data_IF_884378310719
#
_entry.id   IF_884378310719
#
_cell.length_a   1.000
_cell.length_b   1.000
_cell.length_c   1.000
_cell.angle_alpha   90.00
_cell.angle_beta   90.00
_cell.angle_gamma   90.00
#
_symmetry.space_group_name_H-M   'P 1'
#
loop_
_entity.id
_entity.type
_entity.pdbx_description
1 polymer ?
#
# COMPACT_ATOMS: atom_id res chain seq x y z
N UNK A 1 56.68 17.33 -3.93
CA UNK A 1 56.51 16.82 -2.46
C UNK A 1 56.39 17.65 -1.89
N UNK A 2 55.34 17.02 -0.88
CA UNK A 2 54.06 18.26 -0.52
C UNK A 2 54.53 18.51 0.68
N UNK A 3 52.84 19.25 1.68
CA UNK A 3 51.87 18.37 2.22
C UNK A 3 50.91 18.77 2.14
N UNK A 4 49.71 17.96 1.83
CA UNK A 4 48.41 17.43 2.35
C UNK A 4 47.96 18.32 3.88
N UNK A 5 47.01 19.31 3.97
CA UNK A 5 46.51 19.33 4.85
C UNK A 5 44.60 19.79 4.41
N UNK A 6 43.87 18.76 4.85
CA UNK A 6 42.14 18.96 4.49
C UNK A 6 41.58 19.78 6.38
N UNK A 7 40.60 19.64 5.75
CA UNK A 7 39.28 19.59 6.89
C UNK A 7 38.19 20.20 6.24
N UNK A 8 36.58 19.87 6.38
CA UNK A 8 35.67 20.22 6.55
C UNK A 8 34.29 19.77 6.12
N UNK A 9 34.01 18.27 5.88
CA UNK A 9 33.14 17.63 6.26
C UNK A 9 31.56 18.07 5.62
N UNK A 10 30.43 16.75 4.94
CA UNK A 10 29.19 17.03 4.75
C UNK A 10 27.97 17.50 4.69
N UNK A 11 27.20 18.26 3.60
CA UNK A 11 26.05 18.83 3.86
C UNK A 11 25.45 17.41 3.59
N UNK A 12 24.84 16.56 4.15
CA UNK A 12 24.11 16.75 5.00
C UNK A 12 22.55 16.90 4.08
N UNK A 13 22.24 15.46 3.33
CA UNK A 13 21.03 14.51 3.73
C UNK A 13 19.84 15.06 3.30
N UNK A 14 19.39 15.46 1.67
CA UNK A 14 18.36 14.48 1.28
C UNK A 14 18.03 13.40 1.87
N UNK A 15 17.80 13.32 3.50
CA UNK A 15 16.89 11.98 3.79
C UNK A 15 15.51 11.81 2.71
N UNK A 16 15.74 10.88 2.18
CA UNK A 16 14.51 10.22 1.43
C UNK A 16 13.92 9.62 2.77
N UNK A 17 13.34 10.22 3.86
CA UNK A 17 13.10 9.57 5.01
C UNK A 17 12.19 7.83 4.89
N UNK A 18 13.09 7.40 4.87
CA UNK A 18 12.54 5.83 4.25
C UNK A 18 11.44 5.19 5.64
N UNK A 19 10.28 5.97 5.50
CA UNK A 19 8.78 4.97 6.03
C UNK A 19 8.65 4.68 4.42
N UNK A 20 8.69 3.26 4.35
CA UNK A 20 8.02 2.90 2.55
C UNK A 20 6.66 2.86 2.51
N UNK A 21 6.09 4.54 2.16
CA UNK A 21 4.68 4.68 1.51
C UNK A 21 4.48 3.45 0.70
N UNK A 22 3.60 2.10 0.92
CA UNK A 22 3.01 1.66 0.08
C UNK A 22 2.75 1.77 -1.46
N UNK A 23 3.17 2.12 -2.49
CA UNK A 23 2.85 1.97 -3.60
C UNK A 23 1.55 0.98 -4.10
N UNK A 24 0.41 1.61 -4.47
CA UNK A 24 -0.81 0.89 -4.82
C UNK A 24 -0.89 2.31 -6.46
N UNK A 25 -1.18 0.71 -7.19
CA UNK A 25 -2.40 0.90 -8.54
C UNK A 25 -3.32 0.77 -8.80
N UNK A 26 -4.32 2.16 -9.18
CA UNK A 26 -5.63 1.39 -8.94
C UNK A 26 -5.86 1.87 -10.77
N UNK A 27 -6.70 0.67 -11.13
CA UNK A 27 -7.45 0.70 -12.89
C UNK A 27 -8.79 0.96 -12.38
N UNK A 28 -9.30 2.08 -13.24
CA UNK A 28 -10.57 2.13 -13.34
C UNK A 28 -11.42 0.89 -15.26
N UNK A 29 -12.35 0.72 -15.35
CA UNK A 29 -12.57 -0.18 -16.46
C UNK A 29 -14.30 -0.27 -16.15
N UNK A 30 -14.74 0.91 -17.20
CA UNK A 30 -16.15 0.97 -17.02
C UNK A 30 -16.87 -0.37 -17.89
N UNK A 31 -17.58 -1.32 -17.57
CA UNK A 31 -18.12 -2.18 -17.75
C UNK A 31 -19.92 -1.90 -17.55
N UNK A 32 -19.98 -1.54 -18.79
CA UNK A 32 -21.67 -0.94 -19.06
C UNK A 32 -22.09 0.07 -17.92
N UNK A 33 -23.05 -0.21 -17.07
CA UNK A 33 -23.70 0.73 -16.11
C UNK A 33 -22.98 0.67 -14.52
N UNK A 34 -21.74 -0.08 -14.90
CA UNK A 34 -21.01 -0.17 -14.02
C UNK A 34 -19.54 0.17 -14.11
N UNK A 35 -18.68 -0.04 -12.83
CA UNK A 35 -17.26 0.47 -13.18
C UNK A 35 -16.88 -0.53 -12.44
N UNK A 36 -15.53 -1.62 -12.88
CA UNK A 36 -14.41 -2.10 -12.07
C UNK A 36 -13.58 -1.45 -11.67
N UNK A 37 -12.71 -1.70 -10.31
CA UNK A 37 -11.62 -1.07 -9.77
C UNK A 37 -11.28 -1.88 -9.39
N UNK A 38 -9.77 -2.05 -9.78
CA UNK A 38 -8.68 -2.77 -9.41
C UNK A 38 -7.76 -2.61 -8.99
N UNK A 39 -7.21 -2.73 -7.92
CA UNK A 39 -6.40 -2.05 -7.04
C UNK A 39 -5.00 -3.52 -6.78
N UNK A 40 -3.66 -2.93 -7.35
CA UNK A 40 -2.67 -3.66 -6.74
C UNK A 40 -1.61 -3.28 -6.13
N UNK A 41 -1.18 -4.37 -5.45
CA UNK A 41 0.32 -3.36 -4.43
C UNK A 41 1.54 -3.43 -5.66
N UNK A 42 2.72 -2.61 -5.61
CA UNK A 42 3.59 -3.00 -6.50
C UNK A 42 4.64 -3.59 -6.00
N UNK A 43 4.73 -3.60 -4.58
CA UNK A 43 6.16 -4.82 -3.98
C UNK A 43 5.15 -5.84 -4.52
N UNK A 44 4.05 -6.68 -4.00
CA UNK A 44 3.66 -7.87 -3.64
C UNK A 44 3.25 -8.85 -4.31
N UNK A 45 2.72 -7.78 -5.70
CA UNK A 45 2.11 -7.90 -7.12
C UNK A 45 0.45 -8.20 -6.63
N UNK A 46 0.30 -8.00 -5.33
CA UNK A 46 -0.94 -8.83 -5.47
C UNK A 46 -2.44 -7.63 -5.23
N UNK A 47 -3.17 -8.32 -5.94
CA UNK A 47 -4.28 -7.21 -7.24
C UNK A 47 -5.69 -7.71 -6.38
N UNK A 48 -6.68 -7.39 -6.49
CA UNK A 48 -7.92 -7.30 -5.84
C UNK A 48 -8.93 -6.38 -6.99
N UNK A 49 -10.09 -6.61 -7.13
CA UNK A 49 -11.02 -5.79 -7.98
C UNK A 49 -12.38 -5.69 -7.30
N UNK A 50 -12.95 -4.89 -7.31
CA UNK A 50 -14.43 -4.01 -6.95
C UNK A 50 -15.04 -3.83 -7.94
N UNK A 51 -16.19 -4.38 -8.16
CA UNK A 51 -17.43 -3.82 -9.21
C UNK A 51 -18.72 -3.06 -8.41
N UNK A 52 -18.95 -1.65 -9.13
CA UNK A 52 -20.05 -0.86 -8.37
C UNK A 52 -20.47 -0.08 -9.16
N UNK A 53 -21.87 0.72 -9.25
CA UNK A 53 -22.58 1.71 -10.30
C UNK A 53 -21.44 2.65 -10.37
N UNK A 54 -21.58 2.81 -12.01
CA UNK A 54 -20.94 4.11 -12.50
C UNK A 54 -21.39 5.07 -12.20
N UNK A 55 -22.58 5.35 -11.02
CA UNK A 55 -23.04 6.21 -10.31
C UNK A 55 -22.47 6.60 -9.18
N UNK A 56 -21.66 5.76 -8.55
CA UNK A 56 -20.96 5.91 -6.98
C UNK A 56 -19.80 6.68 -7.32
N UNK A 57 -19.46 6.89 -6.29
CA UNK A 57 -18.40 8.63 -6.13
C UNK A 57 -17.33 7.07 -6.50
N UNK A 58 -16.09 7.73 -7.62
CA UNK A 58 -14.82 7.13 -7.85
C UNK A 58 -14.09 6.75 -6.53
N UNK A 59 -14.26 7.59 -5.29
CA UNK A 59 -13.49 7.63 -4.23
C UNK A 59 -13.96 6.80 -3.34
N UNK A 60 -15.06 6.42 -3.66
CA UNK A 60 -15.93 5.42 -2.68
C UNK A 60 -15.06 3.98 -2.46
N UNK A 61 -15.29 4.06 -4.67
CA UNK A 61 -15.08 2.57 -5.08
C UNK A 61 -13.60 2.20 -4.89
N UNK A 62 -12.60 3.44 -4.97
CA UNK A 62 -11.08 3.26 -4.86
C UNK A 62 -10.96 2.54 -3.23
N UNK A 63 -11.61 3.86 -1.94
CA UNK A 63 -11.48 3.18 -1.10
C UNK A 63 -11.57 1.14 -0.54
N UNK A 64 -13.08 0.90 -0.93
CA UNK A 64 -13.71 -0.32 -1.38
C UNK A 64 -12.28 -1.18 -1.81
N UNK A 65 -11.64 -0.82 -2.13
CA UNK A 65 -10.43 -1.39 -3.52
C UNK A 65 -9.48 -1.86 -2.53
N UNK A 66 -8.75 -0.29 -2.02
CA UNK A 66 -8.14 -0.64 -1.30
C UNK A 66 -8.19 -1.31 -0.13
N UNK A 67 -8.99 -0.73 0.73
CA UNK A 67 -9.22 -1.79 1.81
C UNK A 67 -9.28 -3.23 1.69
N UNK A 68 -10.03 -3.87 0.71
CA UNK A 68 -9.76 -5.21 0.20
C UNK A 68 -8.21 -5.61 -0.37
N UNK A 69 -7.86 -4.79 -0.37
CA UNK A 69 -6.40 -5.18 -0.98
C UNK A 69 -5.65 -5.22 0.15
N UNK A 70 -5.97 -4.18 1.01
CA UNK A 70 -5.14 -4.44 2.74
C UNK A 70 -5.05 -5.74 3.22
N UNK A 71 -6.81 -6.03 3.34
CA UNK A 71 -7.14 -7.15 3.86
C UNK A 71 -6.48 -8.82 3.17
N UNK A 72 -6.66 -8.50 2.02
CA UNK A 72 -5.83 -9.73 1.33
C UNK A 72 -4.32 -9.51 1.97
N UNK A 73 -3.86 -9.05 1.57
CA UNK A 73 -2.32 -8.55 1.75
C UNK A 73 -1.96 -9.16 3.50
N UNK A 74 -2.82 -8.59 4.42
CA UNK A 74 -2.80 -8.87 5.54
C UNK A 74 -2.93 -11.16 5.92
N UNK A 75 -4.43 -11.14 5.18
CA UNK A 75 -4.38 -12.65 5.09
C UNK A 75 -3.46 -13.32 4.58
N UNK A 76 -2.20 -13.26 3.48
CA UNK A 76 -1.36 -13.78 2.70
C UNK A 76 0.08 -13.26 3.67
N UNK A 77 0.35 -12.63 4.38
CA UNK A 77 1.43 -11.99 5.22
C UNK A 77 2.11 -11.40 4.68
N UNK A 78 1.48 -10.26 3.87
CA UNK A 78 2.72 -9.67 3.16
C UNK A 78 2.76 -8.58 3.47
N UNK A 79 1.96 -7.64 4.62
CA UNK A 79 2.10 -6.89 5.57
C UNK A 79 3.38 -7.22 6.85
N UNK A 80 4.18 -6.34 6.36
CA UNK A 80 5.14 -6.44 6.88
C UNK A 80 4.70 -4.85 7.74
N UNK A 81 4.72 -5.14 9.17
CA UNK A 81 4.19 -4.16 10.23
C UNK A 81 6.12 -3.01 9.96
N UNK A 82 5.68 -2.29 9.81
CA UNK A 82 6.96 -0.97 9.59
C UNK A 82 6.06 -0.49 11.20
N UNK A 83 6.90 -0.61 11.74
CA UNK A 83 6.92 0.10 13.36
C UNK A 83 5.98 -0.59 14.59
N UNK A 84 7.32 -1.07 15.14
CA UNK A 84 7.08 -1.67 16.30
C UNK A 84 7.09 -0.86 17.61
N UNK A 85 5.59 -0.46 18.07
CA UNK A 85 5.19 -0.45 19.59
C UNK A 85 4.59 -1.69 20.03
N UNK A 86 4.95 -2.48 20.85
CA UNK A 86 4.67 -3.52 21.23
C UNK A 86 3.12 -3.53 21.92
N UNK A 87 1.96 -4.68 21.61
CA UNK A 87 1.83 -5.67 22.43
C UNK A 87 0.24 -6.40 21.41
N UNK A 88 0.44 -7.39 21.96
CA UNK A 88 -0.46 -8.72 21.48
C UNK A 88 -1.72 -8.85 20.55
N UNK A 89 -1.54 -9.79 19.72
CA UNK A 89 -3.09 -10.91 19.92
C UNK A 89 -2.99 -10.72 18.57
N UNK A 90 -3.16 -12.46 17.93
CA UNK A 90 -3.56 -12.41 16.61
C UNK A 90 -5.01 -12.51 16.10
N UNK A 91 -5.41 -11.55 15.35
CA UNK A 91 -6.73 -11.82 14.74
C UNK A 91 -7.00 -13.80 14.42
N UNK A 92 -8.08 -13.71 15.29
CA UNK A 92 -8.66 -15.18 14.88
C UNK A 92 -9.46 -15.17 13.62
N UNK A 93 -9.40 -16.11 12.79
CA UNK A 93 -10.21 -16.24 11.70
C UNK A 93 -11.68 -16.11 11.31
N UNK A 94 -12.11 -15.37 11.37
CA UNK A 94 -13.69 -15.09 11.10
C UNK A 94 -13.63 -15.46 9.14
N UNK A 95 -14.25 -16.40 8.62
CA UNK A 95 -14.78 -16.56 7.37
C UNK A 95 -16.57 -17.05 8.00
N UNK A 96 -17.30 -16.00 6.83
CA UNK A 96 -18.47 -16.02 6.84
C UNK A 96 -18.75 -15.05 5.41
N UNK A 97 -19.04 -15.57 4.32
CA UNK A 97 -20.21 -16.06 3.53
C UNK A 97 -21.75 -15.11 4.04
N UNK A 98 -21.94 -14.38 2.68
CA UNK A 98 -23.15 -14.17 1.88
C UNK A 98 -23.23 -14.72 0.58
#
# INVERSE_FOLDING_TARGET
MPPESGAGGPRGSRRDDGGARREIIIEYTPIGGSVKVTAVDVETGTEVSVVGPATAAEVELERVAVRKLRYVMEKNGHIKKEGGTERSEPPAGGGIIV
#
